data_IF_357695411968
#
_entry.id   IF_357695411968
#
_cell.length_a   1.000
_cell.length_b   1.000
_cell.length_c   1.000
_cell.angle_alpha   90.00
_cell.angle_beta   90.00
_cell.angle_gamma   90.00
#
_symmetry.space_group_name_H-M   'P 1'
#
loop_
_entity.id
_entity.type
_entity.pdbx_description
1 polymer ?
#
# COMPACT_ATOMS: atom_id res chain seq x y z
N UNK A 1 76.02 34.93 -40.04
CA UNK A 1 74.28 34.63 -39.65
C UNK A 1 73.98 33.11 -39.93
N UNK A 2 73.62 32.41 -40.98
CA UNK A 2 73.70 31.27 -41.18
C UNK A 2 73.67 30.68 -40.51
N UNK A 3 75.19 30.40 -39.87
CA UNK A 3 75.78 29.07 -38.70
C UNK A 3 75.43 29.26 -37.27
N UNK A 4 74.58 30.43 -37.13
CA UNK A 4 74.06 30.84 -35.56
C UNK A 4 72.62 29.78 -35.46
N UNK A 5 72.16 30.73 -36.74
CA UNK A 5 70.53 29.95 -36.86
C UNK A 5 70.31 28.29 -36.95
N UNK A 6 71.33 28.12 -37.68
CA UNK A 6 71.23 26.50 -37.47
C UNK A 6 71.94 25.53 -36.22
N UNK A 7 72.75 26.44 -35.24
CA UNK A 7 73.34 26.16 -34.09
C UNK A 7 71.93 26.22 -32.97
N UNK A 8 71.36 27.72 -33.55
CA UNK A 8 70.11 27.79 -32.04
C UNK A 8 68.86 26.61 -32.88
N UNK A 9 69.00 26.19 -33.71
CA UNK A 9 67.57 25.33 -33.92
C UNK A 9 68.17 24.32 -34.14
N UNK A 10 69.14 23.37 -33.81
CA UNK A 10 69.67 22.35 -33.06
C UNK A 10 69.71 22.33 -31.69
N UNK A 11 69.67 23.39 -31.24
CA UNK A 11 69.89 23.46 -29.71
C UNK A 11 67.95 23.60 -29.10
N UNK A 12 67.41 23.90 -29.90
CA UNK A 12 65.86 23.86 -29.70
C UNK A 12 65.76 22.62 -30.19
N UNK A 13 65.96 21.85 -30.99
CA UNK A 13 65.41 20.53 -31.46
C UNK A 13 65.84 19.38 -30.42
N UNK A 14 66.96 19.95 -30.01
CA UNK A 14 67.42 19.17 -28.82
C UNK A 14 66.88 19.22 -26.99
N UNK A 15 66.17 20.57 -26.97
CA UNK A 15 65.36 20.29 -25.62
C UNK A 15 64.08 20.14 -25.75
N UNK A 16 63.80 20.04 -27.34
CA UNK A 16 62.17 19.87 -27.36
C UNK A 16 62.06 18.12 -26.97
N UNK A 17 63.16 17.06 -26.99
CA UNK A 17 62.93 15.67 -26.57
C UNK A 17 63.38 15.03 -25.09
N UNK A 18 63.35 16.41 -24.37
CA UNK A 18 63.50 16.71 -22.62
C UNK A 18 62.15 16.76 -22.42
N UNK A 19 61.22 16.92 -22.85
CA UNK A 19 59.72 17.88 -22.41
C UNK A 19 58.74 16.88 -22.38
N UNK A 20 58.98 15.32 -22.59
CA UNK A 20 58.30 14.26 -22.11
C UNK A 20 58.70 13.68 -21.62
N UNK A 21 59.11 13.84 -19.68
CA UNK A 21 59.44 13.11 -18.85
C UNK A 21 57.39 12.55 -18.33
N UNK A 22 57.33 11.09 -18.59
CA UNK A 22 56.08 10.50 -18.33
C UNK A 22 56.05 10.05 -16.86
N UNK A 23 56.92 10.65 -16.08
CA UNK A 23 56.49 10.39 -14.44
C UNK A 23 56.04 10.77 -14.33
N UNK A 24 54.29 10.54 -14.89
CA UNK A 24 52.96 10.95 -13.62
C UNK A 24 53.02 10.19 -12.59
N UNK A 25 53.56 10.80 -11.28
CA UNK A 25 53.43 9.78 -10.10
C UNK A 25 52.16 9.44 -9.92
N UNK A 26 52.12 8.15 -10.28
CA UNK A 26 50.78 6.87 -10.18
C UNK A 26 50.35 7.49 -8.75
N UNK A 27 48.84 8.34 -8.79
CA UNK A 27 47.92 8.82 -7.67
C UNK A 27 47.58 6.94 -6.92
N UNK A 28 47.38 5.94 -7.74
CA UNK A 28 47.56 4.76 -7.02
C UNK A 28 48.74 3.46 -7.12
N UNK A 29 48.65 2.92 -6.40
CA UNK A 29 50.27 1.81 -6.42
C UNK A 29 49.62 0.32 -7.14
N UNK A 30 48.69 0.88 -7.86
CA UNK A 30 47.95 -0.93 -8.37
C UNK A 30 47.19 -0.18 -9.86
N UNK A 31 47.34 -0.74 -10.98
CA UNK A 31 46.33 -0.32 -11.94
C UNK A 31 44.79 -0.18 -11.54
N UNK A 32 43.69 0.52 -12.23
CA UNK A 32 42.56 0.42 -12.23
C UNK A 32 42.28 -1.01 -12.56
N UNK A 33 41.67 -1.50 -13.29
CA UNK A 33 41.43 -3.13 -13.72
C UNK A 33 41.70 -3.66 -11.82
N UNK A 34 43.10 -3.51 -11.39
CA UNK A 34 43.22 -4.75 -10.59
C UNK A 34 42.51 -4.12 -9.14
N UNK A 35 42.37 -2.87 -8.86
CA UNK A 35 41.38 -2.41 -7.92
C UNK A 35 40.39 -2.39 -8.19
N UNK A 36 39.53 -2.57 -9.22
CA UNK A 36 38.10 -3.19 -9.12
C UNK A 36 37.86 -4.34 -8.60
N UNK A 37 38.90 -5.29 -9.08
CA UNK A 37 38.68 -6.55 -8.61
C UNK A 37 38.68 -7.05 -7.38
N UNK A 38 40.03 -6.23 -6.81
CA UNK A 38 40.07 -6.21 -5.41
C UNK A 38 38.85 -6.19 -4.56
N UNK A 39 38.77 -4.56 -4.89
CA UNK A 39 37.16 -4.53 -4.05
C UNK A 39 35.94 -5.39 -4.63
N UNK A 40 35.64 -5.90 -5.99
CA UNK A 40 34.66 -6.89 -6.01
C UNK A 40 35.02 -8.27 -5.33
N UNK A 41 36.47 -8.72 -5.02
CA UNK A 41 36.55 -9.48 -3.57
C UNK A 41 35.88 -9.36 -2.45
N UNK A 42 36.88 -8.19 -1.97
CA UNK A 42 36.21 -8.15 -0.91
C UNK A 42 34.71 -7.38 -0.62
N UNK A 43 34.21 -7.04 -1.83
CA UNK A 43 32.47 -6.77 -1.47
C UNK A 43 31.62 -8.69 -1.51
N UNK A 44 32.59 -8.99 -2.20
CA UNK A 44 32.08 -10.75 -2.10
C UNK A 44 32.39 -11.02 -0.96
N UNK A 45 32.80 -11.30 -0.13
CA UNK A 45 33.84 -11.98 1.00
C UNK A 45 32.29 -11.01 2.01
N UNK A 46 32.36 -9.32 2.25
CA UNK A 46 31.31 -8.96 2.89
C UNK A 46 29.99 -9.94 3.01
N UNK A 47 29.46 -9.46 1.83
CA UNK A 47 28.36 -10.33 1.07
C UNK A 47 28.03 -11.90 1.80
N UNK A 48 29.00 -12.57 1.79
CA UNK A 48 28.94 -14.08 2.55
C UNK A 48 29.66 -14.00 3.83
N UNK A 49 29.99 -13.09 4.44
CA UNK A 49 30.06 -12.91 5.69
C UNK A 49 29.07 -13.36 6.76
N UNK A 50 28.40 -12.42 6.65
CA UNK A 50 26.72 -12.60 7.49
C UNK A 50 26.57 -14.13 7.17
N UNK A 51 26.43 -14.88 8.03
CA UNK A 51 26.27 -16.20 8.45
C UNK A 51 24.66 -16.86 7.99
N UNK A 52 23.73 -15.78 8.93
CA UNK A 52 22.77 -15.99 8.56
C UNK A 52 21.83 -14.88 7.52
N UNK A 53 22.72 -14.35 6.70
CA UNK A 53 22.36 -13.45 5.73
C UNK A 53 22.11 -12.16 6.50
N UNK A 54 21.41 -11.35 5.44
CA UNK A 54 21.16 -9.81 5.48
C UNK A 54 19.40 -9.42 5.78
N UNK A 55 19.07 -8.76 6.33
CA UNK A 55 17.90 -7.65 6.05
C UNK A 55 18.50 -6.57 4.96
N UNK A 56 17.46 -6.80 4.32
CA UNK A 56 17.46 -5.74 3.16
C UNK A 56 15.96 -4.57 3.15
N UNK A 57 16.41 -3.95 3.49
CA UNK A 57 14.65 -3.03 3.73
C UNK A 57 15.39 -1.99 2.04
N UNK A 58 13.90 -2.70 1.52
CA UNK A 58 13.26 -2.46 -0.05
C UNK A 58 12.69 -1.92 -0.25
N UNK A 59 12.61 -0.16 -1.13
CA UNK A 59 11.76 0.24 -1.38
C UNK A 59 11.44 0.65 -2.85
N UNK A 60 10.09 -0.37 -3.37
CA UNK A 60 10.00 -0.13 -5.34
C UNK A 60 9.68 0.93 -5.30
N UNK A 61 10.86 1.55 -6.22
CA UNK A 61 10.32 3.04 -7.51
C UNK A 61 10.59 4.34 -6.77
N UNK A 62 11.45 5.15 -7.53
CA UNK A 62 11.87 6.02 -7.40
C UNK A 62 11.18 6.96 -6.22
N UNK A 63 10.20 6.88 -5.92
CA UNK A 63 8.87 7.97 -5.25
C UNK A 63 8.78 7.55 -4.10
N UNK A 64 8.71 5.91 -3.63
CA UNK A 64 8.33 5.01 -2.45
C UNK A 64 6.94 4.60 -2.69
N UNK A 65 6.03 5.20 -3.40
CA UNK A 65 4.74 5.29 -2.92
C UNK A 65 4.11 4.28 -2.80
N UNK A 66 4.73 2.82 -2.98
CA UNK A 66 4.04 1.68 -2.64
C UNK A 66 4.99 1.48 -0.76
N UNK A 67 5.86 1.98 -0.29
CA UNK A 67 5.82 1.83 0.78
C UNK A 67 7.16 0.88 0.75
N UNK A 68 7.73 0.42 1.77
CA UNK A 68 8.79 -0.46 2.07
C UNK A 68 8.56 -2.12 2.39
N UNK A 69 9.65 -2.79 2.00
CA UNK A 69 9.27 -4.07 2.12
C UNK A 69 11.09 -5.23 2.58
N UNK A 70 10.93 -5.80 3.30
CA UNK A 70 11.62 -6.36 4.15
C UNK A 70 12.17 -8.02 3.16
N UNK A 71 13.15 -8.09 2.62
CA UNK A 71 13.64 -9.39 1.84
C UNK A 71 15.10 -9.80 2.97
N UNK A 72 15.14 -10.56 3.01
CA UNK A 72 16.14 -12.14 3.87
C UNK A 72 16.93 -12.05 2.96
N UNK A 73 18.59 -12.07 2.56
CA UNK A 73 19.05 -12.13 1.59
C UNK A 73 19.95 -12.81 1.88
N UNK A 74 20.38 -14.12 1.69
CA UNK A 74 21.91 -15.12 1.90
C UNK A 74 22.72 -15.35 0.93
N UNK A 75 23.83 -14.85 0.84
CA UNK A 75 25.19 -15.16 -0.47
C UNK A 75 25.33 -15.67 -0.27
N UNK A 76 25.85 -16.83 -1.23
CA UNK A 76 26.77 -17.92 -1.49
C UNK A 76 28.25 -17.89 -1.69
N UNK A 77 29.11 -18.73 -1.34
CA UNK A 77 30.10 -18.48 -2.21
C UNK A 77 30.34 -18.99 -3.61
N UNK A 78 29.78 -19.61 -3.61
CA UNK A 78 29.05 -20.16 -5.34
C UNK A 78 28.30 -19.25 -6.28
N UNK A 79 27.87 -17.87 -5.80
CA UNK A 79 27.16 -17.50 -6.46
C UNK A 79 25.99 -17.08 -6.52
N UNK A 80 24.86 -17.79 -5.84
CA UNK A 80 23.86 -18.01 -5.71
C UNK A 80 23.48 -17.28 -4.29
N UNK A 81 22.53 -16.36 -4.22
CA UNK A 81 21.65 -15.97 -3.70
C UNK A 81 20.33 -16.21 -3.05
N UNK A 82 19.97 -16.55 -1.49
CA UNK A 82 18.65 -17.30 -1.45
C UNK A 82 17.97 -16.19 -0.84
N UNK A 83 16.52 -15.99 -0.97
CA UNK A 83 15.53 -14.70 -1.02
C UNK A 83 14.09 -15.26 -0.36
N UNK A 84 13.67 -14.66 0.68
CA UNK A 84 12.08 -14.50 1.11
C UNK A 84 12.21 -13.02 1.90
N UNK A 85 10.48 -12.66 1.62
CA UNK A 85 10.18 -11.44 1.78
C UNK A 85 9.07 -11.40 2.34
N UNK A 86 8.76 -9.90 3.05
CA UNK A 86 7.26 -10.58 4.06
C UNK A 86 6.11 -10.05 2.42
N UNK A 87 5.98 -9.40 1.86
CA UNK A 87 5.94 -9.11 0.54
C UNK A 87 5.00 -10.52 -0.16
N UNK A 88 5.95 -11.65 0.62
CA UNK A 88 5.11 -13.27 -0.47
C UNK A 88 5.18 -14.35 0.89
N UNK A 89 4.98 -13.64 2.49
CA UNK A 89 4.98 -14.73 3.37
C UNK A 89 5.85 -15.91 3.43
N UNK A 90 6.06 -16.40 4.62
CA UNK A 90 7.23 -17.09 5.00
C UNK A 90 7.43 -18.32 4.56
N UNK A 91 6.41 -18.75 3.57
CA UNK A 91 6.19 -20.02 2.87
C UNK A 91 7.12 -20.00 1.37
N UNK A 92 7.02 -18.46 1.27
CA UNK A 92 7.87 -18.03 -0.13
C UNK A 92 9.53 -18.35 -0.21
N UNK A 93 10.34 -19.35 -0.64
CA UNK A 93 12.03 -19.05 -1.04
C UNK A 93 12.26 -19.21 -1.94
N UNK A 94 13.40 -18.69 -2.44
CA UNK A 94 14.02 -18.84 -3.85
C UNK A 94 15.45 -18.67 -3.69
N UNK A 95 15.95 -19.19 -4.82
CA UNK A 95 17.54 -19.28 -4.89
C UNK A 95 17.67 -18.49 -6.49
N UNK A 96 18.56 -18.40 -6.76
CA UNK A 96 19.04 -17.75 -8.09
C UNK A 96 20.18 -17.27 -8.07
N UNK A 97 21.15 -17.54 -9.02
CA UNK A 97 22.27 -16.55 -9.49
C UNK A 97 22.44 -15.06 -9.14
N UNK A 98 23.87 -14.70 -8.35
CA UNK A 98 24.10 -13.38 -8.45
C UNK A 98 25.03 -12.52 -8.81
N UNK A 99 25.39 -11.35 -9.35
CA UNK A 99 27.47 -11.11 -9.39
C UNK A 99 27.52 -9.74 -9.12
N UNK A 100 28.51 -9.69 -8.92
CA UNK A 100 29.19 -7.91 -8.68
C UNK A 100 29.71 -7.85 -9.82
N UNK A 101 29.52 -6.93 -10.74
CA UNK A 101 30.27 -6.22 -11.78
C UNK A 101 30.67 -4.90 -12.05
N UNK A 102 31.90 -4.58 -12.46
CA UNK A 102 31.81 -2.97 -12.81
C UNK A 102 31.07 -2.37 -14.02
N UNK A 103 30.17 -1.30 -13.59
CA UNK A 103 29.69 -0.56 -14.49
C UNK A 103 29.54 0.98 -13.94
N UNK A 104 29.92 1.57 -14.45
CA UNK A 104 30.39 2.98 -13.72
C UNK A 104 30.18 2.84 -12.22
N UNK A 105 30.33 1.92 -11.68
CA UNK A 105 30.99 1.70 -10.18
C UNK A 105 30.65 0.03 -9.95
N UNK A 106 31.05 -0.49 -9.16
CA UNK A 106 30.55 -2.13 -8.75
C UNK A 106 29.29 -1.81 -8.60
N UNK A 107 28.20 -3.01 -9.16
CA UNK A 107 27.26 -3.17 -9.04
C UNK A 107 26.73 -4.74 -9.01
N UNK A 108 25.78 -4.85 -7.60
CA UNK A 108 25.34 -6.51 -7.26
C UNK A 108 23.86 -6.21 -8.66
N UNK A 109 24.69 -6.83 -9.13
CA UNK A 109 22.81 -7.60 -9.55
C UNK A 109 22.38 -9.17 -9.73
N UNK A 110 21.01 -9.49 -9.70
CA UNK A 110 20.38 -10.28 -9.41
C UNK A 110 19.67 -10.93 -10.97
N UNK A 111 20.98 -11.24 -11.82
CA UNK A 111 20.45 -11.68 -13.56
C UNK A 111 19.77 -12.50 -13.34
N UNK A 112 19.79 -14.11 -12.64
CA UNK A 112 18.89 -14.96 -12.60
C UNK A 112 17.32 -14.95 -12.02
N UNK A 113 16.26 -15.18 -12.83
CA UNK A 113 15.04 -15.18 -12.06
C UNK A 113 14.41 -15.57 -10.78
N UNK A 114 14.43 -14.83 -9.65
CA UNK A 114 14.15 -15.00 -8.36
C UNK A 114 12.29 -14.54 -8.35
N UNK A 115 11.76 -15.31 -7.62
CA UNK A 115 10.17 -15.13 -7.57
C UNK A 115 10.14 -13.88 -6.49
N UNK A 116 10.88 -14.27 -5.49
CA UNK A 116 11.37 -13.32 -4.12
C UNK A 116 11.42 -11.75 -4.54
N UNK A 117 12.93 -11.48 -5.53
CA UNK A 117 13.23 -10.55 -5.30
C UNK A 117 12.73 -10.10 -6.82
N UNK A 118 12.29 -10.70 -7.71
CA UNK A 118 11.73 -10.14 -8.77
C UNK A 118 10.23 -9.86 -8.77
N UNK A 119 9.53 -10.22 -7.54
CA UNK A 119 8.44 -9.52 -7.35
C UNK A 119 7.67 -8.17 -7.69
N UNK A 120 8.79 -7.47 -7.50
CA UNK A 120 8.36 -5.93 -7.23
C UNK A 120 8.66 -5.23 -8.87
N UNK A 121 9.25 -5.99 -9.28
CA UNK A 121 9.06 -5.64 -11.25
C UNK A 121 8.85 -6.70 -12.10
N UNK A 122 7.71 -7.98 -11.30
CA UNK A 122 6.61 -8.52 -12.35
C UNK A 122 5.97 -8.26 -13.39
N UNK A 123 5.93 -8.11 -14.56
CA UNK A 123 5.30 -7.77 -15.68
C UNK A 123 3.66 -8.10 -15.33
N UNK A 124 3.59 -9.87 -14.89
CA UNK A 124 2.40 -9.79 -14.49
C UNK A 124 1.77 -9.41 -13.64
N UNK A 125 2.21 -8.85 -12.60
CA UNK A 125 1.97 -7.43 -11.56
C UNK A 125 0.88 -8.91 -10.61
N UNK A 126 1.25 -9.30 -9.95
CA UNK A 126 0.17 -10.68 -8.89
C UNK A 126 0.06 -10.48 -8.21
N UNK A 127 0.47 -8.73 -7.29
CA UNK A 127 -0.17 -8.26 -5.96
C UNK A 127 -1.29 -7.10 -6.69
N UNK A 128 -1.41 -6.90 -7.99
CA UNK A 128 -2.48 -5.68 -8.22
C UNK A 128 -1.53 -4.57 -8.24
N UNK A 129 -0.30 -4.58 -7.52
CA UNK A 129 0.47 -3.41 -7.22
C UNK A 129 1.12 -2.60 -8.19
N UNK A 130 0.71 -1.75 -8.57
CA UNK A 130 1.06 -0.93 -9.56
C UNK A 130 1.00 -1.58 -11.69
N UNK A 131 1.81 -1.27 -12.22
CA UNK A 131 1.07 -1.31 -13.42
C UNK A 131 1.32 -2.63 -14.30
N UNK A 132 0.23 -3.41 -15.10
CA UNK A 132 0.63 -4.33 -15.56
C UNK A 132 1.19 -4.03 -16.58
N UNK A 133 2.60 -4.85 -17.12
CA UNK A 133 3.74 -5.17 -17.69
C UNK A 133 5.12 -4.03 -17.33
N UNK A 134 4.93 -3.78 -15.69
CA UNK A 134 6.25 -2.53 -15.00
C UNK A 134 5.66 -3.72 -13.58
N UNK A 135 4.87 -4.01 -13.50
CA UNK A 135 5.19 -4.25 -11.64
C UNK A 135 4.99 -3.17 -10.78
N UNK A 136 5.77 -2.90 -9.76
CA UNK A 136 6.16 -1.81 -8.78
C UNK A 136 7.03 -0.96 -9.48
N UNK A 137 7.57 -1.23 -10.46
CA UNK A 137 9.07 -0.84 -10.93
C UNK A 137 10.40 -1.41 -10.31
N UNK A 138 10.50 -2.30 -9.30
CA UNK A 138 11.57 -2.66 -8.41
C UNK A 138 12.99 -2.70 -9.54
N UNK A 139 14.11 -1.58 -8.69
CA UNK A 139 15.42 -2.32 -9.03
C UNK A 139 15.81 -3.95 -8.96
N UNK A 140 16.55 -4.26 -9.96
CA UNK A 140 17.59 -5.81 -9.61
C UNK A 140 18.86 -5.51 -9.85
N UNK A 141 19.22 -4.63 -10.30
CA UNK A 141 20.80 -3.97 -10.20
C UNK A 141 20.50 -2.83 -9.43
N UNK A 142 21.75 -2.89 -8.54
CA UNK A 142 22.11 -2.23 -7.67
C UNK A 142 23.62 -1.50 -7.41
N UNK A 143 23.87 -0.28 -7.36
CA UNK A 143 25.20 0.49 -7.34
C UNK A 143 25.72 0.45 -5.87
N UNK A 144 26.68 -0.48 -5.25
CA UNK A 144 27.46 -0.73 -4.47
C UNK A 144 27.96 0.48 -3.70
N UNK A 145 27.60 1.69 -2.67
CA UNK A 145 28.22 2.66 -2.30
C UNK A 145 29.31 2.00 -1.37
N UNK A 146 28.69 1.42 -0.44
CA UNK A 146 29.51 1.15 0.64
C UNK A 146 29.32 -0.57 1.32
N UNK A 147 30.36 -1.47 1.71
CA UNK A 147 30.15 -2.30 2.15
C UNK A 147 30.80 -2.71 3.31
N UNK A 148 30.41 -2.92 4.71
CA UNK A 148 31.12 -3.43 5.41
C UNK A 148 30.43 -4.17 6.07
N UNK A 149 30.94 -5.14 7.60
CA UNK A 149 30.27 -6.35 8.25
C UNK A 149 29.14 -5.65 8.75
N UNK A 150 28.80 -4.08 9.07
CA UNK A 150 27.42 -3.72 9.82
C UNK A 150 26.98 -3.36 8.90
N UNK A 151 27.22 -2.94 7.79
CA UNK A 151 26.45 -2.55 6.62
C UNK A 151 26.52 -2.45 5.04
N UNK A 152 25.38 -3.04 4.39
CA UNK A 152 25.73 -2.75 2.65
C UNK A 152 25.04 -1.59 2.26
N UNK A 153 25.58 -0.66 1.45
CA UNK A 153 24.62 0.48 0.90
C UNK A 153 24.51 0.25 -0.31
N UNK A 154 23.31 0.59 -0.76
CA UNK A 154 23.68 0.68 -1.76
C UNK A 154 21.92 1.67 -2.70
N UNK A 155 22.48 2.04 -3.88
CA UNK A 155 21.66 2.78 -5.00
C UNK A 155 21.20 1.99 -6.00
N UNK A 156 19.78 1.96 -5.86
CA UNK A 156 19.02 1.00 -7.42
C UNK A 156 18.80 2.06 -8.65
N UNK A 157 20.26 0.94 -9.40
CA UNK A 157 20.35 1.70 -10.51
C UNK A 157 19.69 2.22 -11.59
N UNK A 158 18.58 1.84 -11.68
CA UNK A 158 17.46 2.53 -12.40
C UNK A 158 16.85 3.64 -11.40
N UNK A 159 16.31 3.21 -10.57
CA UNK A 159 15.19 4.46 -10.00
C UNK A 159 16.29 5.37 -8.71
N UNK A 160 17.68 4.51 -8.33
CA UNK A 160 18.33 5.79 -7.47
C UNK A 160 17.76 5.68 -5.77
N UNK A 161 16.88 4.61 -5.84
CA UNK A 161 16.25 4.81 -4.31
C UNK A 161 17.79 4.15 -3.58
N UNK A 162 17.79 5.09 -2.46
CA UNK A 162 18.40 4.21 -1.45
C UNK A 162 18.29 2.91 -0.75
N UNK A 163 18.98 2.45 -0.79
CA UNK A 163 18.86 0.71 -0.06
C UNK A 163 19.65 0.28 1.05
N UNK A 164 19.17 -0.59 2.04
CA UNK A 164 20.60 -0.60 3.23
C UNK A 164 20.49 -2.32 3.86
N UNK A 165 21.76 -2.81 3.39
CA UNK A 165 20.92 -4.20 4.32
C UNK A 165 22.20 -4.15 5.32
N UNK A 166 21.40 -4.62 6.26
CA UNK A 166 22.05 -5.01 7.78
C UNK A 166 22.32 -6.69 8.23
N UNK A 167 23.27 -7.12 8.75
CA UNK A 167 22.96 -8.41 8.71
C UNK A 167 22.31 -9.14 9.95
N UNK A 168 21.74 -10.10 9.46
CA UNK A 168 21.28 -10.74 10.61
C UNK A 168 21.33 -11.52 11.94
N UNK A 169 20.64 -11.17 12.98
CA UNK A 169 21.54 -12.05 14.05
C UNK A 169 21.37 -13.32 13.84
N UNK A 170 22.82 -14.39 14.51
CA UNK A 170 23.12 -15.61 13.72
C UNK A 170 22.39 -16.62 14.15
N UNK A 171 21.60 -16.30 14.79
CA UNK A 171 20.69 -17.44 15.33
C UNK A 171 19.06 -17.19 15.43
N UNK A 172 18.68 -16.04 14.39
CA UNK A 172 17.44 -15.89 13.65
C UNK A 172 16.65 -17.13 13.20
N UNK A 173 15.47 -17.50 12.98
CA UNK A 173 14.53 -17.57 12.31
C UNK A 173 13.95 -16.90 10.89
N UNK A 174 13.92 -17.31 9.84
CA UNK A 174 13.72 -16.28 8.84
C UNK A 174 12.53 -16.51 8.41
N UNK A 175 11.75 -17.47 8.89
CA UNK A 175 10.14 -17.74 8.70
C UNK A 175 9.28 -17.55 9.81
N UNK A 176 10.09 -17.67 11.02
CA UNK A 176 9.84 -16.60 11.79
C UNK A 176 9.69 -15.12 12.28
N UNK A 177 10.74 -14.43 11.63
CA UNK A 177 10.79 -13.18 11.06
C UNK A 177 9.77 -12.66 10.73
N UNK A 178 9.64 -13.38 9.55
CA UNK A 178 8.63 -13.20 8.24
C UNK A 178 6.93 -13.27 8.98
N UNK A 179 6.57 -14.41 9.59
CA UNK A 179 5.32 -14.67 9.96
C UNK A 179 5.29 -13.66 11.09
N UNK A 180 6.42 -12.79 12.10
CA UNK A 180 5.84 -12.17 13.09
C UNK A 180 5.90 -11.10 12.67
N UNK A 181 6.52 -10.43 11.51
CA UNK A 181 5.90 -8.73 10.64
C UNK A 181 5.11 -9.07 10.23
N UNK A 182 4.30 -10.03 9.33
CA UNK A 182 3.16 -10.18 8.85
C UNK A 182 1.78 -10.11 9.68
N UNK A 183 2.22 -10.68 10.88
CA UNK A 183 1.23 -11.38 12.44
C UNK A 183 1.23 -9.80 12.44
N UNK A 184 2.21 -9.03 12.66
CA UNK A 184 1.69 -7.93 13.40
C UNK A 184 1.80 -6.47 12.20
N UNK A 185 1.95 -6.69 10.83
CA UNK A 185 1.10 -6.17 9.78
C UNK A 185 -0.51 -6.19 10.36
N UNK A 186 -0.58 -6.90 10.05
CA UNK A 186 -2.27 -7.64 10.28
C UNK A 186 -3.19 -6.68 11.38
N UNK A 187 -2.22 -6.85 12.73
CA UNK A 187 -2.97 -6.58 14.15
C UNK A 187 -2.69 -5.18 13.91
N UNK A 188 -1.88 -4.37 13.15
CA UNK A 188 -1.66 -2.81 13.29
C UNK A 188 -2.58 -2.41 11.62
N UNK A 189 -3.15 -3.29 11.39
CA UNK A 189 -3.98 -2.71 10.14
C UNK A 189 -5.47 -1.83 11.14
N UNK A 190 -5.71 -0.99 10.90
CA UNK A 190 -6.92 -0.29 11.23
C UNK A 190 -7.47 0.94 10.52
N UNK A 191 -9.03 0.99 10.36
CA UNK A 191 -9.81 1.56 9.09
C UNK A 191 -8.90 3.27 8.83
N UNK A 192 -8.66 3.70 10.40
CA UNK A 192 -7.93 5.03 10.69
C UNK A 192 -6.82 4.92 11.60
N UNK A 193 -6.28 6.26 11.71
CA UNK A 193 -5.34 6.44 13.31
C UNK A 193 -5.58 8.00 13.37
N UNK A 194 -5.11 8.27 14.51
CA UNK A 194 -5.13 9.45 15.65
C UNK A 194 -4.36 9.40 16.22
N UNK A 195 -3.24 10.95 15.83
CA UNK A 195 -2.26 11.10 16.34
C UNK A 195 -2.97 12.68 17.10
N UNK A 196 -1.57 12.75 18.07
CA UNK A 196 -2.00 14.45 18.55
C UNK A 196 -0.67 14.80 18.98
N UNK A 197 -0.33 16.52 18.39
CA UNK A 197 1.52 16.87 18.63
C UNK A 197 0.88 17.86 18.91
N UNK A 198 1.45 18.66 20.24
CA UNK A 198 1.43 20.20 20.10
C UNK A 198 -0.02 20.59 20.08
N UNK A 199 -0.98 19.64 20.61
CA UNK A 199 -2.70 20.36 20.46
C UNK A 199 -2.78 20.45 19.06
N UNK A 200 -2.26 19.55 18.27
CA UNK A 200 -2.70 19.91 16.91
C UNK A 200 -3.30 18.29 16.64
N UNK A 201 -4.32 17.96 16.17
CA UNK A 201 -5.05 16.83 15.78
C UNK A 201 -4.95 16.01 14.53
N UNK A 202 -4.59 15.09 14.18
CA UNK A 202 -3.76 14.38 12.86
C UNK A 202 -5.01 13.30 12.52
N UNK A 203 -5.93 13.17 12.15
CA UNK A 203 -6.19 11.73 11.37
C UNK A 203 -5.16 11.10 10.19
N UNK A 204 -5.37 9.97 10.66
CA UNK A 204 -4.31 9.38 9.60
C UNK A 204 -4.98 7.64 9.20
N UNK A 205 -5.13 7.74 7.54
CA UNK A 205 -5.34 6.26 6.89
C UNK A 205 -4.04 5.79 6.26
N UNK A 206 -4.57 4.53 5.90
CA UNK A 206 -3.18 3.87 5.02
C UNK A 206 -3.26 3.23 4.16
N UNK A 207 -2.66 2.91 2.90
CA UNK A 207 -2.57 2.93 1.42
C UNK A 207 -1.52 1.62 1.32
N UNK A 208 -1.56 0.41 0.57
CA UNK A 208 -0.38 0.07 0.95
C UNK A 208 0.85 0.21 2.29
N UNK A 209 2.45 0.40 1.85
CA UNK A 209 3.04 0.66 3.02
C UNK A 209 3.03 1.92 3.25
N UNK A 210 2.02 3.35 2.94
CA UNK A 210 2.05 4.37 3.11
C UNK A 210 1.14 5.02 4.06
N UNK A 211 1.16 5.88 4.64
CA UNK A 211 0.54 6.71 5.85
C UNK A 211 0.23 8.17 5.57
N UNK A 212 -1.13 8.51 5.28
CA UNK A 212 -1.49 9.85 5.16
C UNK A 212 -1.92 10.76 6.28
N UNK A 213 -1.05 11.41 6.86
CA UNK A 213 -1.68 12.40 7.78
C UNK A 213 -1.96 13.58 7.53
N UNK A 214 -3.79 14.03 8.11
CA UNK A 214 -4.16 15.21 7.25
C UNK A 214 -4.67 16.07 8.94
N UNK A 215 -4.12 16.71 8.84
CA UNK A 215 -3.85 17.52 10.28
C UNK A 215 -5.58 18.20 10.44
N UNK A 216 -5.88 18.77 11.37
CA UNK A 216 -7.36 19.50 11.90
C UNK A 216 -6.82 21.09 11.53
N UNK A 217 -5.54 21.42 11.55
CA UNK A 217 -5.11 22.65 10.90
C UNK A 217 -5.47 23.05 9.53
N UNK A 218 -6.46 23.35 8.83
CA UNK A 218 -6.41 23.37 7.37
C UNK A 218 -5.21 24.00 6.77
N UNK A 219 -4.30 24.61 7.50
CA UNK A 219 -3.10 25.10 6.47
C UNK A 219 -1.85 24.34 6.36
N UNK A 220 -1.79 23.60 7.18
CA UNK A 220 -1.05 22.24 6.92
C UNK A 220 -1.08 21.48 6.09
N UNK A 221 -2.35 21.29 5.84
CA UNK A 221 -3.23 20.21 4.73
C UNK A 221 -2.73 18.42 5.04
N UNK A 222 -2.05 17.49 4.17
CA UNK A 222 -1.89 16.33 4.30
C UNK A 222 -0.53 15.77 3.52
N UNK A 223 0.00 15.09 4.50
CA UNK A 223 0.98 14.55 3.92
C UNK A 223 0.98 13.03 3.98
N UNK A 224 1.69 12.76 3.16
CA UNK A 224 1.87 11.05 2.60
C UNK A 224 3.46 10.14 2.95
N UNK A 225 3.60 9.45 4.03
CA UNK A 225 4.45 9.15 4.27
C UNK A 225 4.99 7.49 3.84
N UNK A 226 6.03 7.38 3.48
CA UNK A 226 6.31 5.58 2.93
C UNK A 226 6.74 4.88 4.53
N UNK A 227 6.17 4.19 4.58
CA UNK A 227 7.04 3.44 5.62
C UNK A 227 7.56 1.86 5.72
N UNK A 228 7.93 0.91 6.01
CA UNK A 228 8.43 -0.21 6.26
C UNK A 228 7.88 -0.83 7.50
N UNK A 229 8.00 -2.29 7.86
CA UNK A 229 6.99 -2.56 9.13
C UNK A 229 8.16 -3.24 9.53
N UNK A 230 8.30 -3.45 11.12
CA UNK A 230 9.44 -4.06 11.85
C UNK A 230 9.31 -4.95 12.45
N UNK A 231 9.72 -5.35 13.39
CA UNK A 231 9.81 -6.20 14.57
C UNK A 231 8.45 -5.79 15.86
N UNK A 232 8.41 -4.52 15.36
CA UNK A 232 7.79 -4.18 16.86
C UNK A 232 6.61 -2.48 16.25
N UNK A 233 6.54 -2.44 14.93
CA UNK A 233 5.46 -1.14 14.59
C UNK A 233 6.34 -0.97 13.10
N UNK A 234 6.39 0.42 12.89
CA UNK A 234 6.24 1.14 11.20
C UNK A 234 7.62 1.56 11.44
N UNK A 235 8.25 2.16 10.76
CA UNK A 235 9.79 2.69 10.53
C UNK A 235 9.17 3.74 9.36
N UNK A 236 9.72 5.20 9.40
CA UNK A 236 9.18 5.85 8.08
C UNK A 236 10.49 6.20 6.93
N UNK A 237 10.68 6.05 6.19
CA UNK A 237 11.69 5.83 5.23
C UNK A 237 12.50 6.96 5.40
N UNK A 238 11.78 7.86 5.69
CA UNK A 238 13.00 8.88 6.60
C UNK A 238 12.35 9.87 7.53
N UNK A 239 12.94 10.16 8.10
CA UNK A 239 11.52 10.97 9.69
C UNK A 239 10.96 12.08 9.09
N UNK A 240 9.86 11.90 9.34
CA UNK A 240 8.88 12.85 9.26
C UNK A 240 8.79 14.25 9.81
N UNK A 241 7.94 15.05 9.98
CA UNK A 241 7.80 16.17 11.02
C UNK A 241 6.20 16.33 11.21
N UNK A 242 5.36 16.74 12.22
CA UNK A 242 4.43 16.79 12.42
C UNK A 242 4.55 17.67 13.44
N UNK A 243 3.62 18.76 13.60
CA UNK A 243 3.76 20.40 13.95
C UNK A 243 5.22 20.13 14.75
N UNK A 244 6.26 20.43 13.78
CA UNK A 244 7.46 20.64 14.29
C UNK A 244 8.24 19.76 15.51
N UNK A 245 7.34 18.33 15.29
CA UNK A 245 8.38 17.10 15.98
C UNK A 245 8.72 16.30 15.00
N UNK A 246 9.97 15.79 15.17
CA UNK A 246 10.53 14.78 14.29
C UNK A 246 10.06 13.23 14.63
N UNK A 247 9.41 13.11 13.88
CA UNK A 247 9.06 10.99 14.38
C UNK A 247 9.92 10.25 13.58
N UNK A 248 10.52 9.28 13.67
CA UNK A 248 11.43 8.25 12.70
C UNK A 248 10.21 6.77 12.60
N UNK A 249 9.38 7.02 13.63
CA UNK A 249 8.71 5.17 13.33
C UNK A 249 7.99 5.52 14.80
N UNK A 250 6.92 4.42 14.65
CA UNK A 250 5.84 4.10 15.69
C UNK A 250 6.24 2.60 15.55
N UNK A 251 5.86 1.92 17.13
CA UNK A 251 6.21 1.03 18.13
C UNK A 251 4.86 0.89 18.53
N UNK A 252 4.16 -0.91 17.85
CA UNK A 252 3.15 -0.48 18.24
C UNK A 252 3.27 -1.59 19.61
N UNK A 253 2.18 -1.13 20.49
CA UNK A 253 2.04 -1.31 21.65
C UNK A 253 0.76 -2.18 21.81
N UNK A 254 -0.10 -2.03 21.36
CA UNK A 254 -1.83 -2.58 21.77
C UNK A 254 -2.34 -2.06 22.78
N UNK A 255 -2.95 -3.38 23.62
CA UNK A 255 -3.69 -2.70 24.53
C UNK A 255 -5.13 -2.10 23.86
N UNK A 256 -6.22 -1.55 24.94
CA UNK A 256 -7.56 -1.52 24.56
C UNK A 256 -7.61 0.00 23.76
N UNK A 257 -6.70 0.56 23.68
CA UNK A 257 -6.91 2.05 23.15
C UNK A 257 -5.55 1.29 21.78
N UNK A 258 -4.99 0.13 21.41
CA UNK A 258 -4.38 0.14 19.93
C UNK A 258 -3.25 1.07 19.97
N UNK A 259 -2.09 1.46 21.00
CA UNK A 259 -1.52 2.36 21.31
C UNK A 259 -0.37 1.91 20.30
N UNK A 260 0.05 3.42 19.53
CA UNK A 260 1.45 3.37 18.96
C UNK A 260 2.25 4.29 19.19
N UNK A 261 3.72 3.99 20.10
CA UNK A 261 4.64 5.13 20.68
C UNK A 261 5.65 5.11 19.43
N UNK A 262 5.93 6.85 19.72
CA UNK A 262 6.97 7.05 18.73
C UNK A 262 8.34 6.52 19.05
N UNK A 263 9.12 6.46 18.29
CA UNK A 263 10.43 5.38 18.73
C UNK A 263 11.43 6.87 18.86
N UNK A 264 11.18 7.94 18.73
CA UNK A 264 12.46 9.05 19.91
C UNK A 264 11.75 10.41 20.03
N UNK A 265 10.60 10.33 19.87
CA UNK A 265 9.71 11.53 20.46
C UNK A 265 8.71 10.98 21.42
N UNK A 266 8.07 11.89 22.05
CA UNK A 266 7.04 11.65 23.17
C UNK A 266 5.50 11.99 22.55
N UNK A 267 5.27 11.60 21.13
CA UNK A 267 4.54 11.53 20.74
C UNK A 267 3.23 9.88 20.44
N UNK A 268 2.14 9.87 20.84
CA UNK A 268 1.42 8.44 20.62
C UNK A 268 0.94 8.77 19.27
N UNK A 269 -0.10 7.66 18.43
CA UNK A 269 -0.74 7.75 17.68
C UNK A 269 -1.83 6.39 17.96
N UNK A 270 -2.98 6.51 17.62
CA UNK A 270 -3.74 5.06 18.37
C UNK A 270 -4.31 4.81 16.78
N UNK A 271 -4.90 3.41 17.29
CA UNK A 271 -5.71 2.50 15.97
C UNK A 271 -7.25 2.92 16.10
N UNK A 272 -7.77 3.62 15.49
CA UNK A 272 -9.48 3.32 15.65
C UNK A 272 -10.18 2.39 15.04
N UNK A 273 -10.99 1.92 15.49
CA UNK A 273 -12.21 0.51 15.16
C UNK A 273 -13.17 1.59 15.07
N UNK A 274 -13.48 2.01 14.12
CA UNK A 274 -15.25 2.43 14.50
C UNK A 274 -16.23 1.89 15.29
N UNK A 275 -17.39 2.32 15.47
CA UNK A 275 -18.75 1.26 15.79
C UNK A 275 -18.98 0.89 14.12
N UNK A 276 -19.33 -0.30 14.40
CA UNK A 276 -20.54 -1.35 12.99
C UNK A 276 -20.96 -0.03 11.90
N UNK A 277 -22.04 0.48 12.97
CA UNK A 277 -22.80 1.82 12.22
C UNK A 277 -22.45 2.60 11.47
N UNK A 278 -21.09 3.23 11.72
CA UNK A 278 -20.36 4.01 11.29
C UNK A 278 -19.41 3.35 10.08
N UNK A 279 -19.48 1.91 10.30
CA UNK A 279 -18.40 1.37 8.91
C UNK A 279 -20.26 0.76 8.14
N UNK A 280 -21.35 1.02 8.19
CA UNK A 280 -21.93 0.80 7.27
C UNK A 280 -22.11 2.00 6.20
N UNK A 281 -20.79 3.01 6.34
CA UNK A 281 -21.82 4.25 5.74
C UNK A 281 -19.95 4.50 5.20
N UNK A 282 -18.91 4.24 5.90
CA UNK A 282 -17.55 4.53 5.02
C UNK A 282 -17.44 3.26 4.51
N UNK A 283 -18.02 2.12 4.18
CA UNK A 283 -17.43 0.57 3.57
C UNK A 283 -18.49 0.82 2.48
N UNK A 284 -18.06 0.08 0.94
CA UNK A 284 -18.80 -0.26 -0.10
C UNK A 284 -19.02 -1.67 0.48
N UNK A 285 -20.93 -1.96 -0.02
CA UNK A 285 -21.67 -3.21 0.60
C UNK A 285 -22.52 -3.22 -0.33
N UNK A 286 -22.05 -4.52 -0.98
CA UNK A 286 -23.33 -5.03 -2.20
C UNK A 286 -24.43 -6.17 -1.23
N UNK A 287 -25.45 -6.18 -2.02
CA UNK A 287 -26.59 -6.52 -1.75
C UNK A 287 -27.01 -7.82 -2.46
N UNK A 288 -26.90 -9.21 -1.99
CA UNK A 288 -28.11 -10.25 -2.71
C UNK A 288 -29.03 -10.35 -2.10
N UNK A 289 -30.43 -10.86 -3.48
CA UNK A 289 -31.61 -11.26 -2.53
C UNK A 289 -31.57 -12.75 -2.07
N UNK A 290 -30.51 -13.35 -2.29
CA UNK A 290 -30.21 -14.79 -1.66
C UNK A 290 -30.09 -14.83 -0.67
N UNK A 291 -29.56 -13.39 -0.13
CA UNK A 291 -29.15 -13.08 1.62
C UNK A 291 -30.05 -11.98 2.32
N UNK A 292 -31.55 -11.76 1.73
CA UNK A 292 -32.46 -11.33 2.75
C UNK A 292 -33.36 -12.05 3.10
N UNK A 293 -34.13 -11.20 4.12
CA UNK A 293 -35.50 -11.86 4.69
C UNK A 293 -36.75 -11.75 3.89
N UNK A 294 -37.37 -12.71 4.27
CA UNK A 294 -38.97 -12.95 3.40
C UNK A 294 -39.46 -11.90 2.78
N UNK A 295 -39.58 -10.62 3.88
CA UNK A 295 -40.64 -9.61 3.68
C UNK A 295 -39.39 -8.65 2.03
N UNK A 296 -38.27 -8.55 2.65
CA UNK A 296 -37.55 -7.90 1.58
C UNK A 296 -37.48 -8.35 0.20
N UNK A 297 -37.24 -9.52 -0.18
CA UNK A 297 -37.21 -10.61 -0.99
C UNK A 297 -37.93 -10.12 -1.71
N UNK A 298 -39.51 -10.01 -1.17
CA UNK A 298 -40.81 -9.74 -1.60
C UNK A 298 -41.08 -8.74 -2.40
N UNK A 299 -40.54 -7.60 -1.89
CA UNK A 299 -40.13 -6.27 -2.66
C UNK A 299 -39.20 -5.86 -3.08
N UNK A 300 -37.66 -6.74 -3.23
CA UNK A 300 -36.77 -6.35 -4.43
C UNK A 300 -37.54 -7.46 -5.72
N UNK A 301 -37.93 -8.67 -5.69
CA UNK A 301 -38.23 -9.25 -6.61
C UNK A 301 -39.58 -8.74 -7.82
N UNK A 302 -40.31 -8.17 -6.31
CA UNK A 302 -41.72 -7.01 -6.79
C UNK A 302 -41.16 -6.12 -7.96
N UNK A 303 -39.76 -5.18 -7.55
CA UNK A 303 -39.31 -4.29 -8.08
C UNK A 303 -38.69 -4.88 -9.50
N UNK A 304 -37.82 -5.66 -9.31
CA UNK A 304 -37.01 -6.43 -10.65
C UNK A 304 -38.16 -6.72 -11.61
N UNK A 305 -38.97 -7.39 -11.20
CA UNK A 305 -40.39 -7.89 -12.39
C UNK A 305 -40.38 -6.59 -13.17
N UNK A 306 -40.98 -5.17 -12.55
CA UNK A 306 -41.05 -4.13 -13.17
C UNK A 306 -39.72 -3.61 -14.02
N UNK A 307 -38.53 -3.68 -13.27
CA UNK A 307 -37.37 -3.34 -14.20
C UNK A 307 -37.44 -4.42 -15.46
N UNK A 308 -37.40 -5.38 -15.07
CA UNK A 308 -37.11 -6.42 -16.27
C UNK A 308 -37.94 -6.52 -17.31
N UNK A 309 -38.97 -6.04 -17.20
CA UNK A 309 -40.06 -5.91 -18.38
C UNK A 309 -39.35 -4.85 -19.85
N UNK A 310 -38.44 -3.96 -19.17
CA UNK A 310 -37.85 -3.50 -20.05
C UNK A 310 -36.64 -3.46 -20.25
N UNK A 311 -35.48 -3.70 -19.22
CA UNK A 311 -34.08 -3.83 -19.26
C UNK A 311 -33.98 -5.48 -18.91
N UNK A 312 -32.62 -6.03 -18.99
CA UNK A 312 -31.98 -7.01 -18.40
C UNK A 312 -31.49 -6.71 -16.52
N UNK A 313 -31.76 -8.08 -16.10
CA UNK A 313 -31.62 -7.77 -14.85
C UNK A 313 -30.69 -6.81 -13.76
N UNK A 314 -30.84 -6.23 -13.29
CA UNK A 314 -29.86 -5.45 -12.04
C UNK A 314 -28.33 -6.41 -12.02
N UNK A 315 -27.21 -6.35 -12.26
CA UNK A 315 -26.22 -6.45 -12.16
C UNK A 315 -25.81 -7.07 -10.70
N UNK A 316 -25.63 -5.89 -10.27
CA UNK A 316 -25.70 -5.52 -8.90
C UNK A 316 -26.36 -4.37 -8.17
N UNK A 317 -26.09 -4.31 -7.21
CA UNK A 317 -26.84 -2.92 -5.75
C UNK A 317 -25.52 -3.04 -4.62
N UNK A 318 -24.93 -2.06 -4.54
CA UNK A 318 -24.36 -1.91 -3.23
C UNK A 318 -24.75 -0.30 -2.83
N UNK A 319 -24.88 0.07 -1.13
CA UNK A 319 -24.15 1.15 -0.53
C UNK A 319 -22.74 1.36 -0.92
N UNK A 320 -23.15 2.58 -1.30
CA UNK A 320 -21.33 3.54 -1.83
C UNK A 320 -21.78 4.88 -1.92
N UNK A 321 -20.54 5.73 -2.22
CA UNK A 321 -20.24 7.13 -2.31
C UNK A 321 -19.94 7.35 -3.55
N UNK A 322 -21.28 7.78 -4.06
CA UNK A 322 -21.14 8.33 -5.88
C UNK A 322 -20.05 8.80 -6.18
N UNK A 323 -19.39 8.53 -7.61
CA UNK A 323 -18.06 8.82 -8.27
C UNK A 323 -18.40 9.71 -9.88
N UNK A 324 -19.72 9.33 -10.09
CA UNK A 324 -20.39 10.04 -10.96
C UNK A 324 -19.89 11.36 -11.18
N UNK A 325 -19.06 12.30 -12.49
CA UNK A 325 -19.27 13.60 -12.61
C UNK A 325 -20.47 14.30 -12.30
N UNK A 326 -21.27 14.18 -13.02
CA UNK A 326 -22.28 15.03 -12.39
C UNK A 326 -22.89 14.76 -10.94
N UNK A 327 -22.64 13.97 -10.38
CA UNK A 327 -23.71 13.43 -9.09
C UNK A 327 -22.37 12.45 -8.07
N UNK A 328 -21.24 13.51 -7.75
CA UNK A 328 -20.15 12.94 -7.10
C UNK A 328 -20.45 13.28 -5.66
N UNK A 329 -19.82 12.36 -4.45
CA UNK A 329 -19.85 12.67 -3.40
C UNK A 329 -21.37 12.68 -2.33
N UNK A 330 -22.15 12.07 -3.29
CA UNK A 330 -23.56 11.55 -2.66
C UNK A 330 -23.42 10.23 -1.91
N UNK A 331 -23.95 9.59 -1.10
CA UNK A 331 -24.13 8.37 0.06
C UNK A 331 -25.52 8.06 -0.42
N UNK A 332 -25.69 6.32 -1.10
CA UNK A 332 -26.43 5.70 -0.73
C UNK A 332 -26.59 4.74 -1.54
N UNK A 333 -27.49 4.19 -2.25
CA UNK A 333 -27.84 2.60 -3.09
C UNK A 333 -27.42 3.16 -4.70
N UNK A 334 -26.36 2.50 -4.71
CA UNK A 334 -26.02 2.23 -6.52
C UNK A 334 -26.72 0.57 -6.82
N UNK A 335 -26.90 1.19 -7.91
CA UNK A 335 -27.76 0.33 -8.71
C UNK A 335 -27.05 -0.17 -10.22
N UNK A 336 -26.60 -1.10 -10.56
CA UNK A 336 -26.23 -1.54 -12.31
C UNK A 336 -27.10 -1.83 -13.16
N UNK A 337 -28.50 -1.12 -13.73
CA UNK A 337 -29.36 -2.08 -14.85
C UNK A 337 -28.79 -1.63 -15.81
N UNK A 338 -28.76 -3.16 -16.47
CA UNK A 338 -28.17 -3.36 -18.09
C UNK A 338 -27.34 -2.52 -18.35
N UNK A 339 -25.99 -2.19 -17.23
CA UNK A 339 -24.93 -1.13 -17.75
C UNK A 339 -25.60 0.68 -17.09
N UNK A 340 -26.47 0.84 -17.26
CA UNK A 340 -26.84 1.99 -16.35
C UNK A 340 -26.87 2.17 -15.16
N UNK A 341 -26.20 3.67 -14.61
CA UNK A 341 -25.85 3.88 -13.43
C UNK A 341 -26.90 4.38 -12.54
N UNK A 342 -27.89 3.66 -11.53
CA UNK A 342 -28.93 4.52 -10.92
C UNK A 342 -28.57 4.49 -9.56
N UNK A 343 -28.49 6.19 -9.13
CA UNK A 343 -28.21 6.13 -7.81
C UNK A 343 -29.09 6.34 -7.20
N UNK A 344 -29.60 5.99 -6.02
CA UNK A 344 -30.65 7.01 -4.87
C UNK A 344 -29.87 7.12 -3.64
N UNK A 345 -29.84 8.32 -3.17
CA UNK A 345 -29.74 9.28 -1.92
C UNK A 345 -30.09 8.32 -0.86
N UNK A 346 -29.67 7.88 0.49
CA UNK A 346 -30.08 7.29 1.36
C UNK A 346 -29.89 8.06 2.60
N UNK A 347 -30.56 8.33 3.66
CA UNK A 347 -29.72 9.69 4.73
C UNK A 347 -29.45 8.61 5.36
N UNK A 348 -28.57 7.99 5.89
CA UNK A 348 -28.34 7.29 7.30
C UNK A 348 -28.43 8.52 8.30
N UNK A 349 -28.95 7.52 9.23
CA UNK A 349 -28.73 8.50 11.15
C UNK A 349 -28.23 7.04 12.25
N UNK A 350 -26.75 7.56 12.56
CA UNK A 350 -25.96 6.83 13.57
C UNK A 350 -27.34 6.81 14.55
N UNK A 351 -27.92 5.69 15.02
CA UNK A 351 -28.45 5.43 16.60
C UNK A 351 -27.47 5.68 18.22
N UNK A 352 -26.94 4.72 17.56
CA UNK A 352 -25.63 3.78 18.81
C UNK A 352 -24.52 3.02 17.95
N UNK A 353 -23.77 1.98 18.75
CA UNK A 353 -22.96 1.66 18.30
C UNK A 353 -23.17 0.50 17.07
N UNK A 354 -24.23 0.22 17.13
CA UNK A 354 -24.65 -1.38 16.08
C UNK A 354 -26.08 -1.03 15.76
N UNK A 355 -26.52 -0.22 16.10
CA UNK A 355 -28.23 0.33 15.16
C UNK A 355 -28.19 1.62 14.71
N UNK A 356 -28.40 1.88 12.99
CA UNK A 356 -28.56 2.16 12.06
C UNK A 356 -29.80 2.68 11.51
N UNK A 357 -30.58 3.81 11.08
CA UNK A 357 -31.75 4.36 10.59
C UNK A 357 -31.41 4.61 9.17
N UNK A 358 -32.23 4.35 8.31
CA UNK A 358 -32.25 4.55 6.86
C UNK A 358 -33.58 5.57 6.18
N UNK A 359 -33.48 6.56 5.93
CA UNK A 359 -34.18 7.21 5.54
C UNK A 359 -34.27 7.81 3.69
N UNK A 360 -35.32 7.75 3.02
CA UNK A 360 -34.95 8.36 1.12
C UNK A 360 -35.59 9.78 1.62
N UNK A 361 -34.07 10.90 0.89
CA UNK A 361 -34.45 12.33 0.92
C UNK A 361 -35.16 12.58 -0.29
N UNK A 362 -35.48 11.67 -1.11
CA UNK A 362 -35.80 12.29 -2.42
C UNK A 362 -35.36 12.64 -3.34
N UNK A 363 -33.53 11.96 -2.99
CA UNK A 363 -32.33 12.85 -4.38
C UNK A 363 -31.90 11.06 -5.20
N UNK A 364 -31.57 11.82 -6.56
CA UNK A 364 -31.38 10.86 -7.14
C UNK A 364 -30.65 11.56 -8.48
N UNK A 365 -29.76 10.57 -8.71
CA UNK A 365 -28.95 10.82 -10.06
C UNK A 365 -30.28 10.44 -11.69
N UNK A 366 -29.81 11.30 -12.40
CA UNK A 366 -30.88 11.30 -13.72
C UNK A 366 -31.79 10.12 -14.27
N UNK A 367 -30.81 8.49 -13.71
CA UNK A 367 -31.05 7.21 -13.88
C UNK A 367 -31.72 6.83 -12.73
N UNK A 368 -31.44 7.16 -11.84
CA UNK A 368 -32.01 6.98 -10.03
C UNK A 368 -33.31 7.60 -10.27
N UNK A 369 -33.76 8.66 -10.92
CA UNK A 369 -35.12 9.30 -10.66
C UNK A 369 -35.63 8.58 -11.16
N UNK A 370 -35.40 7.78 -12.76
CA UNK A 370 -35.82 7.17 -13.75
C UNK A 370 -36.18 5.94 -13.13
N UNK A 371 -35.01 4.96 -12.70
CA UNK A 371 -35.34 3.67 -12.49
C UNK A 371 -36.48 3.56 -11.09
N UNK A 372 -36.50 4.66 -10.28
CA UNK A 372 -36.98 4.55 -9.11
C UNK A 372 -38.43 4.49 -8.90
N UNK A 373 -39.01 5.20 -10.13
CA UNK A 373 -40.22 5.41 -10.76
C UNK A 373 -40.68 3.84 -11.39
N UNK A 374 -39.67 3.35 -11.90
CA UNK A 374 -39.81 2.10 -12.55
C UNK A 374 -39.24 0.67 -11.64
N UNK A 375 -39.67 0.80 -10.73
CA UNK A 375 -39.81 -0.10 -9.91
C UNK A 375 -38.97 -0.27 -8.76
N UNK A 376 -37.91 0.43 -8.65
CA UNK A 376 -36.39 0.58 -7.27
C UNK A 376 -37.28 1.14 -6.22
N UNK A 377 -38.60 1.61 -6.12
CA UNK A 377 -39.13 2.29 -5.03
C UNK A 377 -39.71 1.17 -4.66
N UNK A 378 -39.66 0.35 -4.92
CA UNK A 378 -40.33 -0.80 -3.99
C UNK A 378 -39.24 -1.65 -2.67
N UNK A 379 -37.69 -1.32 -3.77
CA UNK A 379 -36.66 -1.69 -2.98
C UNK A 379 -36.32 -0.67 -1.82
N UNK A 380 -36.76 0.35 -2.22
CA UNK A 380 -36.46 1.68 -1.54
C UNK A 380 -37.56 1.55 0.02
N UNK A 381 -38.74 1.29 -0.65
CA UNK A 381 -39.53 0.92 0.57
C UNK A 381 -39.48 -0.08 1.42
N UNK A 382 -38.71 -1.12 0.80
CA UNK A 382 -38.49 -2.37 1.54
C UNK A 382 -37.37 -1.65 3.16
N UNK A 383 -36.54 -0.44 2.39
CA UNK A 383 -35.14 -0.37 3.36
C UNK A 383 -35.58 1.01 3.81
N UNK A 384 -36.19 1.96 3.86
CA UNK A 384 -36.52 3.05 4.07
C UNK A 384 -38.12 3.30 4.69
N UNK A 385 -39.10 2.44 4.13
CA UNK A 385 -40.64 2.96 4.59
C UNK A 385 -41.19 3.51 3.64
N UNK A 386 -40.60 4.12 3.39
CA UNK A 386 -40.62 5.45 2.14
C UNK A 386 -41.72 4.81 0.88
N UNK A 387 -42.75 5.65 0.62
CA UNK A 387 -43.90 4.97 -0.15
C UNK A 387 -43.61 5.78 -1.26
N UNK A 388 -42.70 6.57 -1.66
CA UNK A 388 -42.27 7.45 -2.42
C UNK A 388 -43.13 9.02 -2.14
N UNK A 389 -43.14 9.28 -1.23
CA UNK A 389 -43.75 10.62 -1.18
C UNK A 389 -42.38 10.83 -0.15
N UNK A 390 -41.22 10.65 0.16
CA UNK A 390 -40.18 11.40 0.63
C UNK A 390 -40.52 12.24 1.79
N UNK A 391 -41.73 11.69 2.58
CA UNK A 391 -41.58 12.36 3.90
C UNK A 391 -41.08 12.42 4.97
N UNK A 392 -40.75 13.58 5.50
CA UNK A 392 -40.15 13.81 6.65
C UNK A 392 -40.56 12.96 8.10
N UNK A 393 -39.63 12.04 8.60
CA UNK A 393 -39.98 11.56 9.75
C UNK A 393 -39.94 9.62 9.43
N UNK A 394 -40.25 9.75 8.11
CA UNK A 394 -40.28 8.27 7.46
C UNK A 394 -38.97 7.62 7.27
N UNK A 395 -38.24 6.53 8.21
CA UNK A 395 -37.43 6.02 8.14
C UNK A 395 -37.46 4.74 9.08
N UNK A 396 -36.52 3.75 8.61
CA UNK A 396 -36.55 2.94 9.22
C UNK A 396 -35.32 1.84 10.17
N UNK A 397 -35.28 1.81 11.35
CA UNK A 397 -33.82 1.51 12.23
C UNK A 397 -33.73 0.16 11.64
N UNK A 398 -32.31 -0.26 11.85
CA UNK A 398 -32.12 -1.91 11.85
C UNK A 398 -30.86 -2.00 12.70
N UNK A 399 -31.04 -2.93 13.42
CA UNK A 399 -29.73 -3.50 14.40
C UNK A 399 -28.47 -4.21 13.00
N UNK A 400 -27.35 -3.82 13.70
CA UNK A 400 -26.38 -4.37 12.76
C UNK A 400 -25.45 -5.69 13.37
N UNK A 401 -25.37 -6.69 12.60
CA UNK A 401 -24.20 -7.84 12.78
C UNK A 401 -23.52 -7.87 12.29
N UNK A 402 -22.52 -8.36 12.84
CA UNK A 402 -20.82 -8.74 12.29
C UNK A 402 -21.36 -10.35 12.22
N UNK A 403 -21.49 -10.70 10.54
CA UNK A 403 -21.28 -11.92 10.58
C UNK A 403 -19.76 -12.58 9.92
N UNK A 404 -18.97 -11.64 9.34
CA UNK A 404 -17.82 -12.38 8.80
C UNK A 404 -17.03 -11.23 8.93
N UNK A 405 -15.54 -11.95 8.79
CA UNK A 405 -14.13 -10.40 9.14
C UNK A 405 -13.78 -10.24 10.83
N UNK A 406 -13.55 -9.12 10.83
CA UNK A 406 -13.13 -8.71 12.14
C UNK A 406 -13.92 -7.33 12.67
N UNK A 407 -14.07 -6.97 13.88
CA UNK A 407 -14.29 -5.89 13.86
C UNK A 407 -14.05 -4.12 13.38
N UNK A 408 -12.43 -5.04 12.68
CA UNK A 408 -11.08 -3.52 12.42
C UNK A 408 -11.85 -3.59 10.44
N UNK A 409 -11.74 -4.83 9.82
CA UNK A 409 -12.27 -5.05 8.53
C UNK A 409 -13.21 -6.30 8.61
N UNK A 410 -14.99 -5.49 8.59
CA UNK A 410 -16.10 -6.29 8.42
C UNK A 410 -15.91 -6.73 6.93
N UNK A 411 -16.50 -8.26 6.60
CA UNK A 411 -16.52 -8.33 5.29
C UNK A 411 -18.23 -8.89 4.96
N UNK A 412 -18.67 -9.11 6.30
CA UNK A 412 -20.34 -9.04 6.06
C UNK A 412 -20.56 -8.69 7.28
N UNK A 413 -21.68 -8.34 7.07
CA UNK A 413 -22.67 -7.53 8.39
C UNK A 413 -24.37 -8.28 7.90
N UNK A 414 -25.65 -8.08 8.86
CA UNK A 414 -26.61 -8.77 8.50
C UNK A 414 -27.32 -6.81 9.23
N UNK A 415 -28.08 -6.54 8.50
CA UNK A 415 -29.31 -5.18 9.33
C UNK A 415 -30.54 -5.90 9.39
N UNK A 416 -31.12 -6.28 10.55
CA UNK A 416 -32.38 -6.62 10.82
C UNK A 416 -33.06 -5.11 11.58
N UNK A 417 -34.16 -5.06 10.42
CA UNK A 417 -35.20 -4.69 10.85
C UNK A 417 -35.51 -4.31 12.60
N UNK A 418 -36.06 -3.60 13.04
CA UNK A 418 -36.23 -3.70 14.71
C UNK A 418 -37.52 -3.60 14.55
N UNK A 419 -38.52 -3.61 14.41
CA UNK A 419 -39.60 -3.11 13.62
C UNK A 419 -40.62 -4.37 12.98
N UNK A 420 -39.48 -5.35 12.07
CA UNK A 420 -40.08 -6.13 11.29
C UNK A 420 -38.70 -7.64 10.99
N UNK A 421 -39.01 -8.27 11.98
CA UNK A 421 -37.59 -9.59 11.79
C UNK A 421 -37.67 -9.73 10.86
N UNK A 422 -38.77 -10.01 9.77
CA UNK A 422 -38.52 -11.04 8.32
C UNK A 422 -37.94 -9.71 7.40
N UNK A 423 -37.63 -8.30 7.91
CA UNK A 423 -37.34 -7.47 6.60
C UNK A 423 -35.45 -7.44 7.07
N UNK A 424 -34.59 -8.10 6.70
CA UNK A 424 -33.57 -8.03 7.03
C UNK A 424 -32.41 -8.12 5.56
N UNK A 425 -31.25 -7.37 5.44
CA UNK A 425 -30.16 -7.89 4.55
C UNK A 425 -29.05 -8.18 5.33
N UNK A 426 -28.34 -9.37 4.24
CA UNK A 426 -27.19 -9.79 4.36
C UNK A 426 -26.11 -9.29 3.42
N UNK A 427 -24.77 -8.10 3.76
CA UNK A 427 -24.29 -7.18 3.28
C UNK A 427 -23.13 -7.85 2.82
N UNK A 428 -22.13 -7.70 1.59
CA UNK A 428 -20.85 -8.12 1.40
C UNK A 428 -20.09 -7.25 0.97
N UNK A 429 -18.86 -7.12 0.91
CA UNK A 429 -17.46 -6.12 0.78
C UNK A 429 -17.02 -6.68 -0.87
N UNK A 430 -17.68 -8.13 -1.11
CA UNK A 430 -17.18 -8.73 -2.16
C UNK A 430 -18.53 -8.64 -3.12
N UNK A 431 -18.51 -8.02 -4.44
CA UNK A 431 -19.90 -8.31 -5.31
C UNK A 431 -20.50 -9.40 -5.58
N UNK A 432 -21.34 -10.01 -5.02
CA UNK A 432 -22.13 -11.04 -5.66
C UNK A 432 -22.25 -11.72 -7.33
N UNK A 433 -21.98 -13.10 -7.04
CA UNK A 433 -22.32 -13.51 -9.44
C UNK A 433 -23.21 -12.97 -9.71
N UNK A 434 -24.24 -12.71 -8.49
CA UNK A 434 -25.80 -12.35 -9.32
C UNK A 434 -26.67 -11.39 -8.09
N UNK A 435 -27.16 -10.29 -8.80
CA UNK A 435 -28.00 -9.92 -7.61
C UNK A 435 -29.43 -10.71 -7.22
N UNK A 436 -29.63 -11.32 -7.98
CA UNK A 436 -31.13 -11.72 -8.43
C UNK A 436 -30.85 -13.23 -8.55
#
# INVERSE_FOLDING_TARGET
>A
MKKIYNILFTLIAVLSFTSCSNDIDEVFDKPSAERVNDAIAEYKTVLTSAENGWLMKYYPKANTKYGGYNLLLKFGTDGNVTAMSDALGADTKATSHYKLEQSASIVLSFDEYNKVIHFFSDPANPAGIGDNGKGMEGDLEFRVLTATADSVVMLGKKRGTKIVMTPMAKDADWAETISHIDDLEQEMQFPRYTCEVNDVKYVATSSYRTITFTSSNAEEGSTTEPYIVTDKGIEFYKPITLNGVTIKGFNYKGGDNYEFESTDAAVKMLGVVPPISEQVISGDWFFSVANMGSYTQAYWNAGNEKVSKYYSPCLFAAFTTSAFNDYAGHWGIFFNVAGYASFIDITPTIVDDDHISFACPGKFNANGQYFYSWGQLYMIYALTGDEGSHAAGVAKTYKIELLEGTSKQPSSIKLTDESNPNNWFVLTTSMPESLF
#
